data_IF_666033015364
#
_entry.id   IF_666033015364
#
_cell.length_a   1.000
_cell.length_b   1.000
_cell.length_c   1.000
_cell.angle_alpha   90.00
_cell.angle_beta   90.00
_cell.angle_gamma   90.00
#
_symmetry.space_group_name_H-M   'P 1'
#
loop_
_entity.id
_entity.type
_entity.pdbx_description
1 polymer ?
#
# COMPACT_ATOMS: atom_id res chain seq x y z
N UNK A 1 35.63 -25.45 11.72
CA UNK A 1 34.34 -25.18 11.02
C UNK A 1 33.55 -23.99 11.82
N UNK A 2 33.61 -23.12 10.97
CA UNK A 2 33.09 -21.56 11.02
C UNK A 2 31.57 -21.56 11.02
N UNK A 3 30.36 -21.59 11.63
CA UNK A 3 28.93 -21.40 11.32
C UNK A 3 28.94 -20.23 11.29
N UNK A 4 28.72 -19.91 10.07
CA UNK A 4 27.79 -18.50 10.18
C UNK A 4 26.96 -18.07 10.35
N UNK A 5 26.06 -17.87 11.13
CA UNK A 5 25.00 -17.65 11.98
C UNK A 5 24.22 -16.36 11.21
N UNK A 6 23.37 -16.46 9.58
CA UNK A 6 22.80 -15.61 8.65
C UNK A 6 21.45 -14.97 9.77
N UNK A 7 21.55 -13.69 10.30
CA UNK A 7 20.27 -13.42 10.47
C UNK A 7 19.71 -12.70 9.63
N UNK A 8 18.33 -12.94 9.51
CA UNK A 8 17.96 -12.11 8.67
C UNK A 8 16.32 -11.79 8.99
N UNK A 9 16.29 -10.17 9.03
CA UNK A 9 15.52 -9.45 9.50
C UNK A 9 14.32 -9.52 8.30
N UNK A 10 13.05 -9.75 8.59
CA UNK A 10 12.00 -9.44 7.79
C UNK A 10 11.40 -7.84 7.99
N UNK A 11 11.10 -7.43 7.49
CA UNK A 11 11.08 -5.65 7.72
C UNK A 11 9.52 -5.59 7.24
N UNK A 12 8.59 -4.91 8.05
CA UNK A 12 6.68 -5.06 7.93
C UNK A 12 6.49 -3.27 8.36
N UNK A 13 5.87 -2.81 7.40
CA UNK A 13 5.86 -1.52 7.78
C UNK A 13 4.07 -1.27 7.12
N UNK A 14 3.40 -0.16 8.19
CA UNK A 14 1.99 -0.05 8.32
C UNK A 14 1.90 1.62 8.14
N UNK A 15 1.06 1.49 7.17
CA UNK A 15 1.12 3.32 6.79
C UNK A 15 -0.16 3.61 6.43
N UNK A 16 -0.90 4.83 6.92
CA UNK A 16 -2.27 4.91 6.78
C UNK A 16 -1.64 6.42 5.68
N UNK A 17 -2.15 6.50 4.39
CA UNK A 17 -1.87 7.43 3.41
C UNK A 17 -2.45 8.38 3.90
N UNK A 18 -3.82 8.51 4.63
CA UNK A 18 -4.13 9.71 4.50
C UNK A 18 -5.05 10.47 3.16
N UNK A 19 -5.50 9.63 3.08
CA UNK A 19 -6.42 9.70 1.09
C UNK A 19 -5.70 9.87 0.04
N UNK A 20 -4.89 8.86 -0.35
CA UNK A 20 -4.08 9.05 -1.23
C UNK A 20 -4.85 8.68 -2.74
N UNK A 21 -5.47 10.14 -3.33
CA UNK A 21 -5.96 10.14 -4.21
C UNK A 21 -5.10 10.73 -5.61
N UNK A 22 -5.82 9.81 -6.35
CA UNK A 22 -5.15 10.97 -8.11
C UNK A 22 -6.14 11.75 -8.19
N UNK A 23 -6.14 12.79 -9.54
CA UNK A 23 -6.69 14.14 -9.75
C UNK A 23 -7.88 14.06 -10.98
N UNK A 24 -8.10 12.61 -10.97
CA UNK A 24 -9.45 12.06 -12.13
C UNK A 24 -10.63 11.75 -10.96
N UNK A 25 -11.98 12.26 -11.54
CA UNK A 25 -13.03 12.29 -10.55
C UNK A 25 -13.86 10.14 -11.02
N UNK A 26 -13.43 9.12 -10.40
CA UNK A 26 -14.56 8.45 -10.43
C UNK A 26 -16.18 8.52 -10.26
N UNK A 27 -16.85 8.65 -11.11
CA UNK A 27 -18.29 8.62 -11.12
C UNK A 27 -19.04 7.75 -10.39
N UNK A 28 -18.62 6.79 -9.90
CA UNK A 28 -19.12 5.82 -8.59
C UNK A 28 -18.20 6.27 -7.08
N UNK A 29 -17.95 6.98 -6.97
CA UNK A 29 -17.50 7.45 -5.77
C UNK A 29 -17.28 8.83 -5.36
N UNK A 30 -17.24 8.77 -4.02
CA UNK A 30 -17.63 10.57 -3.75
C UNK A 30 -15.94 10.64 -3.47
N UNK A 31 -15.47 11.48 -4.61
CA UNK A 31 -13.93 11.81 -3.91
C UNK A 31 -13.92 13.24 -4.86
N UNK A 32 -15.22 14.35 -4.94
CA UNK A 32 -14.91 15.55 -5.41
C UNK A 32 -13.89 16.54 -5.25
N UNK A 33 -13.89 16.09 -3.70
CA UNK A 33 -12.42 16.37 -3.31
C UNK A 33 -11.27 16.65 -3.25
N UNK A 34 -11.07 15.82 -3.88
CA UNK A 34 -10.08 15.33 -4.76
C UNK A 34 -9.31 15.82 -6.13
N UNK A 35 -10.03 16.78 -6.43
CA UNK A 35 -10.08 17.40 -7.95
C UNK A 35 -9.51 18.51 -8.03
N UNK A 36 -8.65 18.85 -8.85
CA UNK A 36 -8.00 20.54 -9.05
C UNK A 36 -8.96 21.57 -9.26
N UNK A 37 -10.44 21.27 -9.47
CA UNK A 37 -11.92 22.23 -9.33
C UNK A 37 -12.40 22.38 -7.86
N UNK A 38 -11.65 21.40 -6.84
CA UNK A 38 -12.30 21.41 -5.66
C UNK A 38 -11.79 22.86 -4.81
N UNK A 39 -12.54 22.61 -3.99
CA UNK A 39 -12.42 23.62 -2.84
C UNK A 39 -10.74 23.51 -2.34
N UNK A 40 -10.23 22.20 -2.16
CA UNK A 40 -8.80 21.94 -1.56
C UNK A 40 -7.61 22.06 -2.77
N UNK A 41 -8.30 22.15 -4.20
CA UNK A 41 -7.43 22.49 -5.13
C UNK A 41 -6.59 21.23 -5.22
N UNK A 42 -6.66 20.04 -5.54
CA UNK A 42 -5.88 18.44 -5.38
C UNK A 42 -4.97 18.83 -6.89
N UNK A 43 -4.41 19.13 -7.07
CA UNK A 43 -3.74 19.72 -8.33
C UNK A 43 -2.90 18.12 -8.62
N UNK A 44 -2.21 17.78 -9.75
CA UNK A 44 -1.29 17.04 -9.63
C UNK A 44 0.21 17.69 -9.21
N UNK A 45 0.40 18.70 -9.06
CA UNK A 45 1.58 19.15 -8.55
C UNK A 45 1.43 18.89 -6.72
N UNK A 46 0.82 18.66 -6.15
CA UNK A 46 0.14 18.50 -4.62
C UNK A 46 -0.29 16.91 -4.37
N UNK A 47 -0.73 16.31 -5.79
CA UNK A 47 -0.34 14.92 -5.91
C UNK A 47 0.75 13.95 -5.93
N UNK A 48 1.37 14.25 -6.83
CA UNK A 48 2.96 13.71 -6.63
C UNK A 48 3.90 13.97 -5.42
N UNK A 49 3.45 15.71 -4.76
CA UNK A 49 4.22 16.06 -3.56
C UNK A 49 4.05 14.96 -2.45
N UNK A 50 2.74 14.50 -2.77
CA UNK A 50 2.33 13.56 -1.46
C UNK A 50 2.58 12.08 -1.69
N UNK A 51 2.57 11.48 -2.82
CA UNK A 51 3.36 10.59 -3.49
C UNK A 51 4.92 10.37 -2.86
N UNK A 52 5.93 11.54 -3.06
CA UNK A 52 7.09 11.45 -2.87
C UNK A 52 7.38 11.33 -1.57
N UNK A 53 6.62 11.98 -0.54
CA UNK A 53 6.64 12.39 0.80
C UNK A 53 6.27 10.93 1.36
N UNK A 54 5.33 10.03 1.27
CA UNK A 54 5.08 8.67 1.24
C UNK A 54 5.99 7.73 0.55
N UNK A 55 6.79 8.27 -0.55
CA UNK A 55 8.09 7.46 -0.74
C UNK A 55 9.12 7.51 0.46
N UNK A 56 9.36 9.05 0.51
CA UNK A 56 10.73 8.87 2.16
C UNK A 56 10.24 8.38 3.12
N UNK A 57 8.48 8.46 3.39
CA UNK A 57 8.16 7.59 4.84
C UNK A 57 8.42 6.55 4.59
N UNK A 58 8.46 5.44 3.69
CA UNK A 58 8.21 4.15 3.49
C UNK A 58 9.75 3.85 3.25
N UNK A 59 10.83 4.59 2.56
CA UNK A 59 12.47 4.38 2.82
C UNK A 59 12.64 4.62 4.10
N UNK A 60 12.40 5.80 5.08
CA UNK A 60 12.96 6.19 6.24
C UNK A 60 12.68 4.61 7.10
N UNK A 61 11.70 4.04 7.11
CA UNK A 61 11.57 2.93 8.01
C UNK A 61 12.47 1.42 7.61
N UNK A 62 13.02 1.65 6.41
CA UNK A 62 14.13 0.67 6.32
C UNK A 62 15.23 0.89 6.65
N UNK A 63 15.98 2.18 7.31
CA UNK A 63 17.15 2.44 7.52
C UNK A 63 17.74 1.45 9.02
N UNK A 64 18.44 0.57 8.54
CA UNK A 64 19.23 -0.16 9.19
C UNK A 64 20.40 -0.61 9.76
N UNK A 65 21.10 0.31 10.78
CA UNK A 65 22.29 0.18 10.74
C UNK A 65 23.11 0.90 9.87
N UNK A 66 22.93 2.22 9.82
CA UNK A 66 23.32 3.51 8.40
C UNK A 66 23.50 2.36 6.55
N UNK A 67 22.48 1.91 6.79
CA UNK A 67 22.27 0.81 5.12
C UNK A 67 20.74 1.60 5.22
N UNK A 68 20.77 2.07 3.51
CA UNK A 68 19.08 2.51 3.43
C UNK A 68 18.90 0.73 2.64
N UNK A 69 17.63 0.28 3.60
CA UNK A 69 17.43 -0.99 3.26
C UNK A 69 15.93 -1.05 2.71
N UNK A 70 15.79 -0.94 1.83
CA UNK A 70 13.37 -0.82 1.44
C UNK A 70 12.92 -2.02 2.69
N UNK A 71 11.92 -1.36 2.59
CA UNK A 71 11.09 -2.47 3.41
C UNK A 71 10.85 -4.04 3.16
N UNK A 72 10.71 -5.31 3.39
CA UNK A 72 10.24 -6.00 2.55
C UNK A 72 8.58 -6.09 2.31
N UNK A 73 8.11 -5.56 3.44
CA UNK A 73 6.64 -5.54 3.28
C UNK A 73 5.85 -4.40 3.97
N UNK A 74 5.05 -4.23 2.76
CA UNK A 74 4.44 -2.78 3.27
C UNK A 74 2.40 -2.40 3.22
N UNK A 75 2.22 -2.60 3.97
CA UNK A 75 0.24 -2.29 4.18
C UNK A 75 -0.24 -0.72 3.96
N UNK A 76 -0.93 -0.47 3.10
CA UNK A 76 -1.11 1.32 2.94
C UNK A 76 -2.67 0.78 3.20
N UNK A 77 -2.97 1.98 4.02
CA UNK A 77 -4.37 2.15 3.88
C UNK A 77 -5.17 3.45 3.26
N UNK A 78 -6.25 4.14 3.23
CA UNK A 78 -6.73 4.88 2.40
C UNK A 78 -5.78 5.41 1.22
N UNK A 79 -5.62 4.31 0.01
CA UNK A 79 -4.68 4.26 -1.60
C UNK A 79 -6.69 4.23 -1.83
N UNK A 80 -6.50 5.40 -2.90
CA UNK A 80 -7.62 5.53 -4.12
C UNK A 80 -7.79 3.96 -5.09
N UNK A 81 -6.69 3.81 -5.78
CA UNK A 81 -6.82 2.99 -6.64
C UNK A 81 -5.75 2.15 -7.63
N UNK A 82 -5.84 1.19 -8.39
CA UNK A 82 -4.90 1.00 -9.25
C UNK A 82 -3.98 1.77 -9.58
N UNK A 83 -4.22 2.93 -10.09
CA UNK A 83 -3.25 4.09 -10.60
C UNK A 83 -2.36 4.82 -9.76
N UNK A 84 -3.55 4.78 -8.81
CA UNK A 84 -2.21 5.20 -7.81
C UNK A 84 -0.83 4.30 -6.91
N UNK A 85 -1.43 2.73 -7.02
CA UNK A 85 -0.77 1.95 -6.75
C UNK A 85 0.48 1.90 -8.30
N UNK A 86 0.05 2.11 -9.29
CA UNK A 86 1.19 2.05 -10.37
C UNK A 86 2.44 3.25 -10.03
N UNK A 87 1.79 4.82 -9.40
CA UNK A 87 2.52 5.77 -10.07
C UNK A 87 3.36 5.60 -8.38
N UNK A 88 3.08 5.19 -7.74
CA UNK A 88 3.72 4.66 -5.86
C UNK A 88 4.71 3.95 -6.55
N UNK A 89 4.52 2.65 -6.87
CA UNK A 89 5.54 1.47 -7.17
C UNK A 89 6.45 1.22 -8.24
N UNK A 90 6.15 2.46 -9.28
CA UNK A 90 6.64 2.40 -10.68
C UNK A 90 7.34 3.94 -11.02
N UNK A 91 6.76 4.77 -10.62
CA UNK A 91 7.24 5.83 -11.17
C UNK A 91 7.40 7.32 -9.56
N UNK A 92 7.73 6.51 -8.45
CA UNK A 92 8.09 7.73 -7.16
C UNK A 92 9.53 7.14 -6.99
N UNK A 93 10.27 7.70 -5.77
CA UNK A 93 11.25 6.75 -5.49
C UNK A 93 11.36 5.83 -5.23
N UNK A 94 10.20 4.84 -4.91
CA UNK A 94 10.42 3.26 -4.73
C UNK A 94 10.65 2.84 -6.26
N UNK A 95 10.55 3.12 -7.13
CA UNK A 95 10.61 2.74 -8.74
C UNK A 95 11.70 1.52 -8.57
N UNK A 96 12.86 1.91 -7.83
CA UNK A 96 14.04 1.33 -8.34
C UNK A 96 14.07 -0.36 -7.23
N UNK A 97 13.03 -0.23 -6.29
CA UNK A 97 12.62 -1.31 -5.00
C UNK A 97 12.17 -2.85 -5.55
N UNK A 98 11.21 -2.46 -6.62
CA UNK A 98 10.48 -3.66 -7.48
C UNK A 98 9.95 -4.16 -6.62
N UNK A 99 9.17 -3.68 -5.99
CA UNK A 99 7.78 -3.76 -5.21
C UNK A 99 6.21 -4.43 -6.28
N UNK A 100 6.25 -5.34 -6.14
CA UNK A 100 4.87 -6.22 -6.50
C UNK A 100 3.59 -5.48 -5.53
N UNK A 101 2.47 -5.90 -6.13
CA UNK A 101 1.20 -5.28 -4.69
C UNK A 101 0.44 -5.90 -5.06
N UNK A 102 -1.06 -5.97 -4.25
CA UNK A 102 -2.13 -6.11 -3.99
C UNK A 102 -3.24 -5.57 -3.49
N UNK A 103 -4.28 -5.10 -4.05
CA UNK A 103 -5.20 -4.29 -3.58
C UNK A 103 -7.06 -4.67 -2.99
N UNK A 104 -7.55 -4.58 -2.06
CA UNK A 104 -9.01 -4.31 -2.96
C UNK A 104 -9.89 -3.15 -3.51
N UNK A 105 -10.63 -3.93 -4.03
CA UNK A 105 -11.65 -2.79 -4.69
C UNK A 105 -13.00 -3.26 -3.86
N UNK A 106 -13.17 -2.00 -2.58
CA UNK A 106 -14.24 -2.12 -1.57
C UNK A 106 -15.76 -1.51 -2.25
N UNK A 107 -16.64 -1.73 -1.72
CA UNK A 107 -17.75 -0.38 -1.49
C UNK A 107 -17.66 0.65 -1.22
N UNK A 108 -16.48 0.76 -0.23
CA UNK A 108 -16.88 2.11 0.48
C UNK A 108 -16.93 3.47 -0.69
N UNK A 109 -18.03 4.11 -0.21
CA UNK A 109 -18.37 5.00 -1.17
C UNK A 109 -17.41 6.13 -1.22
N UNK A 110 -16.35 6.67 -0.51
CA UNK A 110 -15.26 7.55 -0.45
C UNK A 110 -14.34 7.58 -1.46
N UNK A 111 -14.01 5.96 -2.17
CA UNK A 111 -13.36 5.66 -2.86
C UNK A 111 -11.97 5.13 -2.46
N UNK A 112 -11.43 4.55 -1.03
CA UNK A 112 -10.72 4.45 -0.10
C UNK A 112 -10.20 3.18 -0.31
N UNK A 113 -9.17 2.33 -0.61
CA UNK A 113 -9.33 0.64 -0.02
C UNK A 113 -7.48 0.56 0.53
N UNK A 114 -7.18 -0.44 0.49
CA UNK A 114 -6.20 -1.06 1.49
C UNK A 114 -5.29 -2.01 -0.03
N UNK A 115 -3.70 -1.59 0.24
CA UNK A 115 -3.18 -1.95 -0.44
C UNK A 115 -1.50 -2.82 -0.09
N UNK A 116 -1.02 -3.92 -0.03
CA UNK A 116 -0.69 -4.77 -0.26
C UNK A 116 1.23 -4.56 -1.06
N UNK A 117 1.65 -3.82 -0.59
CA UNK A 117 3.36 -3.71 -1.43
C UNK A 117 3.83 -5.11 -0.54
N UNK A 118 4.96 -5.66 -1.79
CA UNK A 118 5.56 -6.59 -0.94
C UNK A 118 6.84 -6.59 -1.98
N UNK A 119 8.32 -6.93 -1.64
CA UNK A 119 9.32 -7.78 -2.81
C UNK A 119 9.20 -9.05 -2.64
N UNK A 120 9.13 -9.07 -4.02
CA UNK A 120 8.68 -10.32 -4.65
C UNK A 120 10.41 -11.50 -3.95
N UNK A 121 11.46 -10.28 -3.59
CA UNK A 121 12.87 -11.53 -2.91
C UNK A 121 12.27 -12.03 -1.87
N UNK A 122 11.62 -11.60 -1.04
CA UNK A 122 11.33 -11.56 0.51
C UNK A 122 10.02 -11.97 0.80
N UNK A 123 9.29 -12.03 -0.35
CA UNK A 123 8.01 -12.35 -0.05
C UNK A 123 7.20 -12.89 -1.22
N UNK A 124 6.98 -14.37 -1.15
CA UNK A 124 6.24 -14.73 -2.54
C UNK A 124 4.45 -15.26 -2.69
N UNK A 125 4.24 -14.41 -3.25
CA UNK A 125 2.73 -14.32 -2.96
C UNK A 125 1.61 -15.77 -3.50
N UNK A 126 1.04 -16.41 -2.79
CA UNK A 126 0.27 -17.42 -2.95
C UNK A 126 -1.64 -17.62 -3.11
N UNK A 127 -1.79 -16.33 -2.91
CA UNK A 127 -2.91 -16.12 -2.87
C UNK A 127 -3.40 -15.07 -2.02
N UNK A 128 -4.55 -14.13 -2.86
CA UNK A 128 -5.08 -12.55 -2.25
C UNK A 128 -6.73 -12.34 -2.68
N UNK A 129 -7.16 -12.42 -1.59
CA UNK A 129 -8.79 -11.94 -1.90
C UNK A 129 -9.61 -10.90 -0.89
N UNK A 130 -10.38 -10.05 -0.95
CA UNK A 130 -10.65 -9.39 -0.24
C UNK A 130 -11.97 -9.99 0.47
N UNK A 131 -12.28 -9.81 1.71
CA UNK A 131 -12.82 -10.23 2.68
C UNK A 131 -14.18 -8.89 3.03
N UNK A 132 -15.01 -9.33 2.53
CA UNK A 132 -16.65 -8.05 2.45
C UNK A 132 -16.67 -7.99 3.86
N UNK A 133 -16.95 -6.90 4.14
CA UNK A 133 -17.30 -6.52 5.83
C UNK A 133 -18.51 -5.70 5.17
N UNK A 134 -19.64 -6.28 5.97
CA UNK A 134 -20.77 -5.98 5.69
C UNK A 134 -21.51 -5.44 6.80
N UNK A 135 -21.77 -3.95 6.65
CA UNK A 135 -22.49 -3.20 8.03
C UNK A 135 -23.23 -3.40 8.48
N UNK A 136 -24.12 -3.62 9.35
CA UNK A 136 -25.30 -3.67 9.93
C UNK A 136 -25.90 -2.39 9.64
N UNK A 137 -27.30 -3.08 9.43
CA UNK A 137 -28.64 -2.36 8.82
C UNK A 137 -28.49 -0.83 9.39
N UNK A 138 -28.47 0.10 7.93
CA UNK A 138 -28.64 1.62 8.22
C UNK A 138 -26.83 2.21 8.50
N UNK A 139 -26.34 1.57 8.79
CA UNK A 139 -24.80 1.70 7.92
C UNK A 139 -24.43 1.54 6.85
N UNK A 140 -23.07 2.93 6.05
CA UNK A 140 -22.59 2.86 5.24
C UNK A 140 -21.39 1.32 4.75
N UNK A 141 -21.99 1.26 3.46
CA UNK A 141 -20.43 0.02 3.52
C UNK A 141 -19.03 0.87 3.54
N UNK A 142 -18.01 -0.06 4.33
CA UNK A 142 -16.64 0.06 4.52
C UNK A 142 -15.69 -0.65 3.44
N UNK A 143 -14.40 -0.18 4.02
CA UNK A 143 -13.23 -0.82 2.95
C UNK A 143 -13.61 -2.19 3.48
N UNK A 144 -12.85 -2.77 2.37
CA UNK A 144 -13.05 -4.47 3.14
C UNK A 144 -11.32 -4.86 3.69
N UNK A 145 -11.62 -5.77 4.38
CA UNK A 145 -10.52 -6.34 4.46
C UNK A 145 -9.40 -7.34 3.71
N UNK A 146 -8.17 -6.71 3.39
CA UNK A 146 -7.24 -7.30 2.56
C UNK A 146 -6.33 -8.53 3.15
N UNK A 147 -6.87 -9.81 2.71
CA UNK A 147 -5.84 -11.45 3.10
C UNK A 147 -4.64 -11.22 1.72
N UNK A 148 -4.11 -11.84 2.37
CA UNK A 148 -2.65 -11.96 1.81
C UNK A 148 -2.49 -13.74 2.14
N UNK A 149 -1.51 -14.20 1.64
CA UNK A 149 -1.25 -15.40 2.25
C UNK A 149 0.26 -15.86 1.15
N UNK A 150 1.53 -15.99 1.32
CA UNK A 150 2.55 -15.83 0.50
C UNK A 150 3.85 -16.60 1.59
N UNK A 151 4.80 -17.37 0.91
CA UNK A 151 6.16 -18.14 1.51
C UNK A 151 7.25 -17.18 1.85
N UNK A 152 7.65 -16.76 2.82
CA UNK A 152 9.06 -15.68 3.01
C UNK A 152 10.38 -16.72 2.89
N UNK A 153 11.49 -15.92 2.94
CA UNK A 153 12.72 -16.45 2.70
C UNK A 153 12.95 -18.07 3.70
N UNK A 154 12.36 -18.02 4.73
CA UNK A 154 12.35 -19.16 5.81
C UNK A 154 11.97 -19.89 5.07
N UNK A 155 10.90 -20.21 4.24
CA UNK A 155 10.09 -21.11 3.64
C UNK A 155 8.95 -21.06 4.35
N UNK A 156 8.40 -20.47 5.61
CA UNK A 156 7.50 -20.63 6.26
C UNK A 156 6.56 -19.78 5.64
N UNK A 157 5.15 -19.99 6.04
CA UNK A 157 3.72 -19.34 5.46
C UNK A 157 3.36 -18.00 6.44
N UNK A 158 3.49 -16.73 5.76
CA UNK A 158 3.01 -15.85 6.23
C UNK A 158 1.34 -15.15 5.73
N UNK A 159 0.90 -14.71 7.07
CA UNK A 159 -0.94 -14.38 6.45
C UNK A 159 -0.82 -13.03 7.03
N UNK A 160 -1.41 -12.13 6.13
CA UNK A 160 -1.68 -11.00 5.94
C UNK A 160 -3.21 -10.28 6.24
N UNK A 161 -3.35 -9.61 7.24
CA UNK A 161 -4.85 -9.52 7.17
C UNK A 161 -4.94 -7.52 7.55
N UNK A 162 -5.33 -6.93 6.47
CA UNK A 162 -5.05 -5.16 6.28
C UNK A 162 -6.15 -4.46 6.25
#
# INVERSE_FOLDING_TARGET
MISLLLISFFTFVELNCENLFDTRHDSLKHDEEFLPTSALRWTPYRYWRKIDRISKDILSCGELDSATVVPDMVVLTEVENDSVMHDLTRRSLLRGAGYDYVMTSSPDLRGIDVALMFSPYAFRLIHSHAIRVTPPAGFRPTRDILYASGEVISGDTLHVFA
#
